data_IF_750732757914
#
_entry.id   IF_750732757914
#
_cell.length_a   1.000
_cell.length_b   1.000
_cell.length_c   1.000
_cell.angle_alpha   90.00
_cell.angle_beta   90.00
_cell.angle_gamma   90.00
#
_symmetry.space_group_name_H-M   'P 1'
#
loop_
_entity.id
_entity.type
_entity.pdbx_description
1 polymer ?
#
# COMPACT_ATOMS: atom_id res chain seq x y z
N UNK A 1 -2.64 -5.55 -39.35
CA UNK A 1 -2.86 -5.35 -38.10
C UNK A 1 -2.70 -4.60 -37.32
N UNK A 2 -3.98 -4.30 -36.62
CA UNK A 2 -4.12 -2.90 -35.71
C UNK A 2 -3.65 -2.70 -34.48
N UNK A 3 -2.63 -1.84 -34.26
CA UNK A 3 -2.17 -1.51 -32.99
C UNK A 3 -2.86 -0.89 -31.72
N UNK A 4 -3.18 -1.79 -30.63
CA UNK A 4 -3.86 -1.38 -29.64
C UNK A 4 -3.07 -0.02 -28.87
N UNK A 5 -3.98 0.89 -28.84
CA UNK A 5 -3.34 2.32 -28.64
C UNK A 5 -3.21 2.06 -26.73
N UNK A 6 -1.92 2.30 -26.33
CA UNK A 6 -1.73 2.25 -25.11
C UNK A 6 -2.33 3.47 -24.64
N UNK A 7 -2.81 3.42 -23.47
CA UNK A 7 -3.17 4.47 -23.28
C UNK A 7 -2.85 5.35 -22.18
N UNK A 8 -2.56 6.61 -22.89
CA UNK A 8 -1.77 7.58 -22.44
C UNK A 8 -1.75 7.83 -21.13
N UNK A 9 -0.87 8.04 -20.19
CA UNK A 9 -1.13 8.25 -19.15
C UNK A 9 -1.52 9.36 -18.41
N UNK A 10 -2.71 9.02 -18.12
CA UNK A 10 -3.72 10.90 -17.71
C UNK A 10 -3.38 11.10 -16.45
N UNK A 11 -2.71 12.43 -16.72
CA UNK A 11 -2.33 12.98 -15.47
C UNK A 11 -3.25 13.41 -14.84
N UNK A 12 -3.30 13.03 -13.70
CA UNK A 12 -4.07 13.31 -12.43
C UNK A 12 -4.89 14.92 -12.45
N UNK A 13 -6.11 15.51 -12.95
CA UNK A 13 -5.75 17.10 -12.70
C UNK A 13 -5.72 17.57 -11.21
N UNK A 14 -6.02 18.57 -11.37
CA UNK A 14 -5.15 19.39 -10.37
C UNK A 14 -6.43 19.14 -8.95
N UNK A 15 -7.40 18.87 -9.60
CA UNK A 15 -8.77 18.86 -9.17
C UNK A 15 -8.76 17.24 -8.62
N UNK A 16 -8.17 16.76 -9.04
CA UNK A 16 -8.01 14.75 -9.00
C UNK A 16 -7.14 14.80 -7.21
N UNK A 17 -6.31 15.32 -7.77
CA UNK A 17 -5.04 15.48 -6.76
C UNK A 17 -5.69 16.15 -5.74
N UNK A 18 -6.12 17.29 -5.92
CA UNK A 18 -6.70 17.80 -4.38
C UNK A 18 -7.57 16.96 -3.80
N UNK A 19 -8.74 16.21 -4.36
CA UNK A 19 -9.41 15.19 -3.97
C UNK A 19 -9.11 14.12 -3.16
N UNK A 20 -7.43 13.93 -3.92
CA UNK A 20 -7.32 12.26 -2.88
C UNK A 20 -6.18 12.61 -1.89
N UNK A 21 -5.93 13.72 -2.03
CA UNK A 21 -5.05 14.62 -0.79
C UNK A 21 -6.01 14.56 0.75
N UNK A 22 -7.34 15.04 0.11
CA UNK A 22 -8.10 15.50 1.11
C UNK A 22 -8.66 14.37 1.73
N UNK A 23 -8.96 13.25 0.82
CA UNK A 23 -8.90 12.03 1.12
C UNK A 23 -8.15 10.92 2.03
N UNK A 24 -7.23 11.17 1.27
CA UNK A 24 -5.64 10.50 2.42
C UNK A 24 -5.64 11.09 3.79
N UNK A 25 -6.19 12.69 3.65
CA UNK A 25 -5.90 13.55 5.11
C UNK A 25 -7.13 13.25 5.65
N UNK A 26 -8.12 13.00 5.54
CA UNK A 26 -9.34 12.37 6.47
C UNK A 26 -9.30 10.88 6.49
N UNK A 27 -9.08 10.02 5.46
CA UNK A 27 -8.65 8.15 6.12
C UNK A 27 -7.50 8.61 7.18
N UNK A 28 -6.36 9.09 7.01
CA UNK A 28 -5.24 9.49 7.69
C UNK A 28 -5.32 9.75 9.44
N UNK A 29 -6.45 10.84 9.58
CA UNK A 29 -6.99 11.06 10.76
C UNK A 29 -7.76 10.23 11.60
N UNK A 30 -8.86 9.33 10.22
CA UNK A 30 -9.14 8.41 10.72
C UNK A 30 -8.83 7.42 11.88
N UNK A 31 -7.34 6.74 10.92
CA UNK A 31 -6.42 6.06 11.42
C UNK A 31 -5.60 6.26 12.50
N UNK A 32 -5.23 7.75 13.14
CA UNK A 32 -5.27 8.42 14.38
C UNK A 32 -6.10 7.42 15.38
N UNK A 33 -7.22 7.44 15.34
CA UNK A 33 -8.00 7.85 16.42
C UNK A 33 -8.45 6.03 17.01
N UNK A 34 -7.04 5.06 16.91
CA UNK A 34 -7.40 4.04 17.48
C UNK A 34 -9.12 3.40 17.52
N UNK A 35 -9.94 3.65 16.84
CA UNK A 35 -11.14 2.74 15.91
C UNK A 35 -11.54 1.79 15.64
N UNK A 36 -10.44 1.24 15.81
CA UNK A 36 -10.07 -0.10 14.51
C UNK A 36 -11.98 -0.54 14.33
N UNK A 37 -12.34 -0.54 14.90
CA UNK A 37 -13.91 -1.16 14.61
C UNK A 37 -14.29 -0.72 13.01
N UNK A 38 -14.00 0.56 12.97
CA UNK A 38 -14.53 1.65 12.02
C UNK A 38 -13.66 1.40 11.08
N UNK A 39 -12.36 1.99 11.47
CA UNK A 39 -11.14 2.34 10.30
C UNK A 39 -10.67 1.11 9.71
N UNK A 40 -10.82 -0.21 9.99
CA UNK A 40 -10.51 -1.19 9.08
C UNK A 40 -11.80 -1.50 7.66
N UNK A 41 -12.85 -2.07 8.19
CA UNK A 41 -14.43 -1.90 7.91
C UNK A 41 -14.68 -0.67 6.82
N UNK A 42 -14.15 -0.13 7.01
CA UNK A 42 -14.14 1.41 5.95
C UNK A 42 -13.11 1.22 4.35
N UNK A 43 -11.91 1.21 5.02
CA UNK A 43 -10.81 0.84 4.04
C UNK A 43 -10.93 -0.81 3.38
N UNK A 44 -11.27 -1.41 3.65
CA UNK A 44 -11.96 -2.79 3.22
C UNK A 44 -12.59 -2.29 2.84
N UNK A 45 -14.24 -1.90 2.20
CA UNK A 45 -15.20 -1.49 1.49
C UNK A 45 -14.21 -0.67 0.45
N UNK A 46 -13.63 0.55 1.07
CA UNK A 46 -12.88 1.38 -0.39
C UNK A 46 -12.36 0.44 -0.76
N UNK A 47 -11.24 -0.43 -1.03
CA UNK A 47 -10.51 -1.57 -1.57
C UNK A 47 -11.44 -2.50 -2.48
N UNK A 48 -12.75 -3.17 -2.08
CA UNK A 48 -13.93 -3.99 -3.12
C UNK A 48 -13.91 -2.97 -3.83
N UNK A 49 -14.53 -1.68 -3.77
CA UNK A 49 -14.99 -0.61 -4.95
C UNK A 49 -14.03 -0.28 -5.31
N UNK A 50 -12.96 -0.12 -5.20
CA UNK A 50 -11.68 0.29 -6.05
C UNK A 50 -11.08 -1.39 -7.36
N UNK A 51 -11.39 -2.74 -6.44
CA UNK A 51 -11.12 -4.04 -7.15
C UNK A 51 -12.75 -4.23 -8.39
N UNK A 52 -13.69 -3.55 -7.92
CA UNK A 52 -14.62 -3.62 -8.86
C UNK A 52 -14.97 -2.62 -9.53
N UNK A 53 -14.38 -1.31 -9.71
CA UNK A 53 -14.14 0.13 -10.62
C UNK A 53 -12.76 -0.46 -11.48
N UNK A 54 -11.80 -0.86 -10.60
CA UNK A 54 -10.95 -1.13 -12.06
C UNK A 54 -10.92 -1.95 -12.96
N UNK A 55 -12.04 -3.52 -12.91
CA UNK A 55 -12.21 -4.49 -12.98
C UNK A 55 -11.25 -5.06 -12.99
N UNK A 56 -10.89 -5.45 -11.69
CA UNK A 56 -9.89 -6.48 -11.19
C UNK A 56 -10.19 -7.72 -11.67
N UNK A 57 -9.01 -9.12 -11.74
CA UNK A 57 -8.78 -10.16 -12.25
C UNK A 57 -7.98 -11.02 -11.30
N UNK A 58 -8.09 -11.98 -10.99
CA UNK A 58 -6.94 -12.43 -10.48
C UNK A 58 -5.84 -12.95 -11.24
N UNK A 59 -4.91 -12.81 -10.98
CA UNK A 59 -3.27 -13.02 -11.82
C UNK A 59 -2.03 -13.96 -11.16
N UNK A 60 -2.88 -14.88 -10.58
CA UNK A 60 -1.72 -15.79 -9.84
C UNK A 60 -1.13 -16.02 -8.52
N UNK A 61 0.10 -16.52 -8.34
CA UNK A 61 0.70 -16.63 -7.22
C UNK A 61 2.18 -15.75 -8.10
N UNK A 62 2.35 -15.21 -9.48
CA UNK A 62 3.78 -14.64 -9.60
C UNK A 62 4.17 -13.37 -8.83
N UNK A 63 5.20 -13.05 -8.21
CA UNK A 63 5.40 -11.87 -7.24
C UNK A 63 4.99 -10.20 -8.18
N UNK A 64 5.69 -10.67 -9.96
CA UNK A 64 6.17 -9.63 -10.46
C UNK A 64 4.71 -9.38 -10.74
N UNK A 65 3.71 -10.51 -11.71
CA UNK A 65 2.62 -9.92 -11.90
C UNK A 65 1.35 -9.71 -10.59
N UNK A 66 1.53 -10.24 -9.37
CA UNK A 66 1.08 -9.16 -8.06
C UNK A 66 1.52 -8.34 -8.51
N UNK A 67 2.43 -7.67 -7.96
CA UNK A 67 3.14 -5.97 -8.00
C UNK A 67 2.62 -5.59 -9.10
N UNK A 68 2.76 -6.32 -10.28
CA UNK A 68 1.87 -4.80 -11.46
C UNK A 68 0.54 -4.95 -11.27
N UNK A 69 -0.05 -5.81 -10.87
CA UNK A 69 -1.38 -5.58 -10.43
C UNK A 69 -2.01 -4.86 -9.60
N UNK A 70 -1.03 -4.72 -8.08
CA UNK A 70 -0.60 -3.42 -7.04
C UNK A 70 -1.21 -2.09 -7.87
N UNK A 71 0.14 -2.21 -9.08
CA UNK A 71 0.85 -1.13 -9.18
C UNK A 71 -0.53 -0.28 -10.36
N UNK A 72 -1.17 -0.97 -11.09
CA UNK A 72 -2.08 -1.28 -12.15
C UNK A 72 -3.49 -0.47 -10.91
N UNK A 73 -3.76 -0.88 -10.05
CA UNK A 73 -4.76 -0.40 -8.89
C UNK A 73 -4.69 0.66 -8.48
N UNK A 74 -3.51 1.58 -8.32
CA UNK A 74 -2.90 2.95 -8.55
C UNK A 74 -3.43 3.78 -9.11
N UNK A 75 -3.62 5.31 -8.61
CA UNK A 75 -3.90 6.26 -9.56
C UNK A 75 -2.99 6.96 -10.63
N UNK A 76 -1.52 6.18 -10.05
CA UNK A 76 -0.70 6.33 -10.79
C UNK A 76 0.46 5.60 -10.68
N UNK A 77 1.57 4.74 -11.92
CA UNK A 77 2.71 3.81 -11.62
C UNK A 77 3.80 4.69 -11.16
N UNK A 78 4.36 6.25 -11.23
CA UNK A 78 5.20 7.14 -10.62
C UNK A 78 5.12 6.72 -9.47
N UNK A 79 3.92 7.03 -8.62
CA UNK A 79 3.79 6.98 -6.81
C UNK A 79 4.22 5.72 -6.32
N UNK A 80 3.94 4.62 -6.83
CA UNK A 80 4.19 3.37 -6.54
C UNK A 80 5.17 2.42 -7.62
N UNK A 81 6.55 2.77 -7.59
CA UNK A 81 7.22 1.91 -8.58
C UNK A 81 7.79 0.69 -7.65
N UNK A 82 7.74 -0.43 -8.84
CA UNK A 82 8.87 -1.79 -8.29
C UNK A 82 9.77 -1.51 -8.36
N UNK A 83 10.82 -1.86 -7.88
CA UNK A 83 12.00 -1.23 -7.63
C UNK A 83 12.85 -2.70 -7.74
N UNK A 84 12.13 -4.11 -7.25
CA UNK A 84 13.13 -5.39 -7.65
C UNK A 84 11.81 -6.49 -7.48
N UNK A 85 12.22 -7.75 -7.98
CA UNK A 85 11.70 -8.87 -8.07
C UNK A 85 13.06 -9.77 -7.13
N UNK A 86 12.73 -10.56 -6.74
CA UNK A 86 13.75 -11.21 -5.91
C UNK A 86 13.05 -12.95 -5.31
N UNK A 87 13.56 -13.68 -6.13
CA UNK A 87 12.74 -15.16 -5.50
C UNK A 87 11.05 -15.17 -5.86
N UNK A 88 10.94 -14.70 -4.67
CA UNK A 88 9.35 -15.14 -4.09
C UNK A 88 8.67 -13.56 -4.05
N UNK A 89 9.54 -12.79 -4.25
CA UNK A 89 8.88 -11.59 -3.14
C UNK A 89 9.64 -10.39 -3.99
N UNK A 90 8.06 -9.13 -4.50
CA UNK A 90 8.51 -7.84 -5.28
C UNK A 90 8.26 -6.75 -3.94
N UNK A 91 9.79 -6.43 -4.51
CA UNK A 91 9.89 -5.01 -3.83
C UNK A 91 9.45 -3.71 -4.51
N UNK A 92 8.71 -2.55 -3.40
CA UNK A 92 8.44 -1.54 -4.54
C UNK A 92 8.33 -0.16 -3.34
N UNK A 93 8.05 0.82 -3.81
CA UNK A 93 7.80 2.06 -3.22
C UNK A 93 6.12 2.80 -3.01
N UNK A 94 5.97 3.29 -2.47
CA UNK A 94 5.35 4.35 -2.09
C UNK A 94 5.51 5.78 -1.91
N UNK A 95 5.41 6.86 -2.96
CA UNK A 95 6.18 8.09 -3.16
C UNK A 95 5.30 9.22 -2.90
N UNK A 96 4.09 8.83 -2.58
CA UNK A 96 3.11 9.98 -2.13
C UNK A 96 3.34 10.22 -1.01
N UNK A 97 3.30 11.62 -0.78
CA UNK A 97 3.70 12.77 0.16
C UNK A 97 2.35 12.17 1.34
N UNK A 98 2.49 11.37 2.67
CA UNK A 98 1.53 10.54 3.77
C UNK A 98 1.28 11.84 4.32
N UNK A 99 0.00 12.16 5.14
CA UNK A 99 -0.02 12.58 5.79
C UNK A 99 0.28 12.37 7.66
N UNK A 100 1.15 11.04 7.53
CA UNK A 100 1.41 10.52 8.64
C UNK A 100 3.01 10.44 8.58
N UNK A 101 3.61 11.19 7.72
CA UNK A 101 5.00 11.24 7.38
C UNK A 101 5.65 12.09 8.46
N UNK A 102 6.67 11.48 9.30
CA UNK A 102 7.34 12.05 10.60
C UNK A 102 6.91 11.84 12.01
N UNK A 103 5.55 11.72 11.73
CA UNK A 103 4.41 11.87 13.22
C UNK A 103 5.07 10.92 14.11
N UNK A 104 6.04 9.64 13.62
CA UNK A 104 5.93 8.90 14.70
C UNK A 104 5.33 7.63 14.82
N UNK A 105 3.76 7.71 14.51
CA UNK A 105 2.82 6.96 14.81
C UNK A 105 2.50 5.74 13.28
N UNK A 106 3.18 5.03 13.81
CA UNK A 106 3.48 3.34 12.45
C UNK A 106 2.10 2.78 12.57
N UNK A 107 1.53 2.65 14.09
CA UNK A 107 0.42 1.82 14.41
C UNK A 107 -1.01 2.77 13.42
N UNK A 108 -0.81 4.05 13.37
CA UNK A 108 -1.95 4.55 12.49
C UNK A 108 -1.52 4.40 10.90
N UNK A 109 -0.15 4.17 10.59
CA UNK A 109 0.46 4.00 8.93
C UNK A 109 -0.14 2.44 8.70
N UNK A 110 0.25 1.92 9.68
CA UNK A 110 -0.63 0.27 9.58
C UNK A 110 -2.04 -0.34 9.42
N UNK A 111 -2.77 0.71 10.60
CA UNK A 111 -4.25 1.01 10.22
C UNK A 111 -4.40 1.17 8.49
N UNK A 112 -3.97 2.74 7.91
CA UNK A 112 -4.16 3.11 6.85
C UNK A 112 -4.03 2.25 5.45
N UNK A 113 -2.91 1.72 5.85
CA UNK A 113 -2.37 0.31 4.52
C UNK A 113 -3.08 -0.81 4.60
N UNK A 114 -4.49 -1.06 5.41
CA UNK A 114 -5.27 -2.07 5.08
C UNK A 114 -6.38 -2.06 3.92
N UNK A 115 -6.26 -0.45 3.14
CA UNK A 115 -6.34 -0.35 1.63
C UNK A 115 -5.61 -1.33 0.97
N UNK A 116 -4.31 -1.16 0.80
CA UNK A 116 -3.03 -1.77 0.00
C UNK A 116 -3.33 -3.49 0.51
N UNK A 117 -3.64 -4.02 1.72
CA UNK A 117 -3.98 -5.00 2.47
C UNK A 117 -4.50 -5.95 1.47
N UNK A 118 -6.16 -5.06 1.74
CA UNK A 118 -7.08 -5.45 1.13
C UNK A 118 -7.00 -5.90 -0.07
N UNK A 119 -6.54 -4.71 -0.87
CA UNK A 119 -6.56 -5.31 -2.04
C UNK A 119 -5.83 -6.46 -2.55
N UNK A 120 -4.09 -6.78 -2.08
CA UNK A 120 -3.53 -7.84 -2.33
C UNK A 120 -4.22 -9.03 -1.85
N UNK A 121 -4.93 -8.94 -0.68
CA UNK A 121 -5.34 -10.25 -0.46
C UNK A 121 -6.62 -10.77 -0.99
N UNK A 122 -7.03 -10.14 -2.04
CA UNK A 122 -7.78 -10.09 -3.14
C UNK A 122 -7.56 -11.43 -4.44
N UNK A 123 -6.14 -10.98 -4.21
CA UNK A 123 -5.00 -11.49 -5.48
C UNK A 123 -4.43 -12.83 -4.20
N UNK A 124 -4.77 -12.87 -3.34
CA UNK A 124 -3.97 -13.96 -2.62
C UNK A 124 -2.73 -13.83 -2.47
N UNK A 125 -2.24 -12.09 -2.15
CA UNK A 125 -0.83 -11.97 -2.04
C UNK A 125 -0.96 -11.46 -0.61
N UNK A 126 0.26 -11.58 0.24
CA UNK A 126 0.46 -10.16 1.56
C UNK A 126 0.99 -8.94 0.90
N UNK A 127 0.55 -8.11 1.65
CA UNK A 127 1.31 -7.46 1.40
C UNK A 127 1.83 -6.30 2.74
N UNK A 128 3.31 -6.24 2.85
CA UNK A 128 4.16 -5.92 4.29
C UNK A 128 4.67 -4.36 3.87
N UNK A 129 4.54 -3.68 4.55
CA UNK A 129 5.33 -2.37 4.87
C UNK A 129 6.40 -2.48 5.62
N UNK A 130 7.65 -2.67 5.16
CA UNK A 130 8.69 -2.71 5.15
C UNK A 130 9.43 -1.63 6.14
N UNK A 131 9.63 -0.45 5.42
CA UNK A 131 9.38 1.34 5.90
C UNK A 131 8.40 1.66 5.98
N UNK A 132 8.00 2.80 6.83
CA UNK A 132 6.84 3.93 6.93
C UNK A 132 7.71 5.42 6.47
N UNK A 133 7.02 6.22 5.82
CA UNK A 133 7.02 7.46 6.22
C UNK A 133 6.85 8.03 7.54
N UNK A 134 5.82 7.25 8.37
CA UNK A 134 5.48 7.73 9.77
C UNK A 134 7.33 7.43 10.53
N UNK A 135 7.71 6.79 10.08
CA UNK A 135 8.72 6.69 11.10
C UNK A 135 9.94 8.23 10.10
N UNK A 136 10.60 8.45 11.60
CA UNK A 136 11.73 9.22 11.65
C UNK A 136 12.70 9.15 10.58
N UNK A 137 13.03 9.83 9.36
CA UNK A 137 14.11 9.97 9.04
C UNK A 137 13.33 9.01 7.09
N UNK A 138 12.39 8.59 7.04
CA UNK A 138 12.24 7.82 6.14
C UNK A 138 11.26 8.59 5.16
N UNK A 139 11.65 8.89 3.53
CA UNK A 139 11.32 9.65 2.47
C UNK A 139 9.85 9.51 2.08
N UNK A 140 10.23 8.00 2.12
CA UNK A 140 9.37 6.41 0.88
C UNK A 140 8.45 5.54 1.68
N UNK A 141 7.93 5.01 2.05
CA UNK A 141 7.26 3.73 2.65
C UNK A 141 8.03 2.84 1.37
N UNK A 142 8.71 1.72 2.65
CA UNK A 142 9.16 0.27 1.29
C UNK A 142 8.31 -0.39 1.75
N UNK A 143 7.73 -1.41 0.70
CA UNK A 143 6.57 -2.20 0.92
C UNK A 143 7.25 -3.88 0.01
N UNK A 144 7.08 -4.93 0.64
CA UNK A 144 6.83 -6.03 0.07
C UNK A 144 5.57 -6.97 -0.50
N UNK A 145 5.33 -7.53 -1.47
CA UNK A 145 4.76 -8.16 -1.99
C UNK A 145 4.78 -9.65 -2.25
N UNK A 146 4.29 -10.35 -1.50
CA UNK A 146 4.42 -12.18 -1.71
C UNK A 146 2.98 -12.83 -1.53
N UNK A 147 3.06 -13.78 -2.35
CA UNK A 147 1.71 -15.20 -2.56
C UNK A 147 1.62 -15.22 -1.15
N UNK A 148 0.40 -15.38 -0.55
CA UNK A 148 0.12 -15.41 0.61
C UNK A 148 0.23 -17.16 1.50
N UNK A 149 0.15 -18.04 0.14
CA UNK A 149 0.64 -19.33 0.17
C UNK A 149 2.39 -19.58 1.40
N UNK A 150 3.05 -18.67 1.16
CA UNK A 150 4.18 -18.34 0.83
C UNK A 150 4.99 -17.55 2.88
N UNK A 151 5.13 -18.75 3.26
CA UNK A 151 6.02 -17.71 4.79
C UNK A 151 6.77 -16.57 4.76
N UNK A 152 6.33 -15.84 5.51
CA UNK A 152 6.21 -14.29 5.17
C UNK A 152 7.20 -13.68 6.79
N UNK A 153 7.93 -14.53 7.39
CA UNK A 153 8.20 -14.31 9.05
C UNK A 153 9.58 -13.63 8.81
N UNK A 154 10.54 -13.27 7.75
CA UNK A 154 11.13 -12.91 6.98
C UNK A 154 10.81 -10.98 6.89
N UNK A 155 9.81 -10.58 5.87
CA UNK A 155 9.46 -9.69 6.17
C UNK A 155 8.91 -8.82 7.17
N UNK A 156 9.67 -8.37 8.09
CA UNK A 156 9.13 -7.73 9.34
C UNK A 156 8.90 -6.21 9.18
N UNK A 157 7.38 -6.33 9.45
CA UNK A 157 6.34 -4.89 9.48
C UNK A 157 7.03 -3.84 10.44
N UNK A 158 6.99 -2.66 9.40
CA UNK A 158 7.38 -1.35 10.38
C UNK A 158 6.92 -1.50 11.30
N UNK A 159 5.69 -1.35 11.62
CA UNK A 159 5.14 -1.09 13.10
C UNK A 159 4.92 -2.00 13.71
N UNK A 160 5.94 -3.85 14.14
CA UNK A 160 6.37 -4.35 15.11
C UNK A 160 7.79 -4.01 14.69
N UNK A 161 8.64 -3.52 14.16
CA UNK A 161 9.97 -3.24 13.99
C UNK A 161 10.25 -2.17 14.85
N UNK A 162 9.42 -0.88 14.61
CA UNK A 162 9.41 -0.05 15.67
C UNK A 162 9.34 -0.01 16.76
N UNK A 163 7.89 -0.78 17.27
CA UNK A 163 7.45 -1.44 18.53
C UNK A 163 8.42 -1.70 18.83
N UNK A 164 9.30 -3.04 18.86
CA UNK A 164 10.59 -3.73 19.10
C UNK A 164 11.60 -2.99 19.68
N UNK A 165 11.78 -1.96 18.82
CA UNK A 165 13.22 -0.73 18.90
C UNK A 165 12.83 -0.11 19.86
N UNK A 166 11.39 0.01 20.92
CA UNK A 166 10.98 1.05 21.53
C UNK A 166 11.38 0.13 22.89
N UNK A 167 11.57 -0.79 22.93
CA UNK A 167 11.43 -1.78 24.33
C UNK A 167 12.93 -2.29 24.46
N UNK A 168 14.20 -1.58 24.47
CA UNK A 168 15.14 -1.80 25.21
C UNK A 168 14.99 -2.90 26.40
N UNK A 169 15.56 -3.96 26.52
CA UNK A 169 15.21 -4.95 28.02
C UNK A 169 15.78 -4.22 28.99
N UNK A 170 14.72 -4.33 29.88
CA UNK A 170 14.45 -3.49 31.49
C UNK A 170 15.72 -4.92 32.33
#
# INVERSE_FOLDING_TARGET
MTNPKRPRARWLSQSEKQLFNACLSGLARLARRRRDGLAFPLLRGLARLTLAYRRSKPVGSDPRALAEEWQRLMPSRKMVPITAVEGDTAFGEIRVECPLRGTGDVEACFRLMEYDRSLMRAHGAQFVVLRSQAEAGVSVCEIAIRPQLLPAADLIPAHRRVGQAASPEA
#
